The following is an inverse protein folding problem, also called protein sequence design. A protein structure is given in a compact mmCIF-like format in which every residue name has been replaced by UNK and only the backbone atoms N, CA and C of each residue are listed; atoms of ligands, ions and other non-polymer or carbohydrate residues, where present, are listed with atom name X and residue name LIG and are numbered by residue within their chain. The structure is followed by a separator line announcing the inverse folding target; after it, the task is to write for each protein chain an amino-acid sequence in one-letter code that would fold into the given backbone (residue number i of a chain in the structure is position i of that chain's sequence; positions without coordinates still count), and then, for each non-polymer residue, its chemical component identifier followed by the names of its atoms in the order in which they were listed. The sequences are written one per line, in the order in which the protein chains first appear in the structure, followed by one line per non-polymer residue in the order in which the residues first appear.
data_IF_413169979795
#
_entry.id   IF_413169979795
#
_cell.length_a   1.000
_cell.length_b   1.000
_cell.length_c   1.000
_cell.angle_alpha   90.00
_cell.angle_beta   90.00
_cell.angle_gamma   90.00
#
_symmetry.space_group_name_H-M   'P 1'
#
loop_
_entity.id
_entity.type
_entity.pdbx_description
1 polymer ?
#
# COMPACT_ATOMS: atom_id res chain seq x y z
N UNK A 1 -18.87 4.37 -4.42
CA UNK A 1 -18.88 4.89 -5.79
C UNK A 1 -19.68 3.79 -6.60
N UNK A 2 -20.79 4.30 -7.11
CA UNK A 2 -21.86 3.22 -7.81
C UNK A 2 -21.04 2.65 -9.43
N UNK A 3 -21.20 1.67 -9.91
CA UNK A 3 -21.05 1.06 -11.44
C UNK A 3 -21.23 2.36 -12.71
N UNK A 4 -22.50 2.94 -12.62
CA UNK A 4 -22.64 4.01 -13.52
C UNK A 4 -21.66 4.96 -13.44
N UNK A 5 -21.19 5.37 -11.81
CA UNK A 5 -20.49 6.55 -11.91
C UNK A 5 -18.54 6.35 -12.53
N UNK A 6 -18.33 5.18 -12.06
CA UNK A 6 -17.02 4.44 -12.72
C UNK A 6 -17.32 4.79 -14.15
N UNK A 7 -18.35 4.31 -14.77
CA UNK A 7 -18.38 4.66 -16.04
C UNK A 7 -18.48 5.69 -17.03
N UNK A 8 -19.16 6.39 -16.28
CA UNK A 8 -19.08 8.00 -16.59
C UNK A 8 -17.22 8.91 -16.48
N UNK A 9 -16.49 8.54 -15.47
CA UNK A 9 -15.54 9.11 -15.32
C UNK A 9 -14.53 8.55 -16.61
N UNK A 10 -14.66 6.90 -16.71
CA UNK A 10 -13.61 6.13 -18.04
C UNK A 10 -13.79 6.92 -19.26
N UNK A 11 -15.43 6.73 -19.24
CA UNK A 11 -15.59 7.45 -20.82
C UNK A 11 -15.11 9.25 -21.03
N UNK A 12 -14.89 9.39 -19.91
CA UNK A 12 -14.44 11.14 -19.78
C UNK A 12 -13.01 11.55 -19.90
N UNK A 13 -12.13 9.92 -19.72
CA UNK A 13 -10.77 9.45 -19.81
C UNK A 13 -10.07 9.55 -18.66
N UNK A 14 -10.62 9.52 -17.60
CA UNK A 14 -10.43 9.34 -16.16
C UNK A 14 -10.05 8.09 -15.99
N UNK A 15 -8.35 7.62 -15.77
CA UNK A 15 -8.33 6.16 -15.03
C UNK A 15 -8.69 6.16 -13.59
N UNK A 16 -9.81 4.92 -13.57
CA UNK A 16 -10.17 4.75 -12.45
C UNK A 16 -8.73 4.19 -11.62
N UNK A 17 -7.94 3.95 -11.26
CA UNK A 17 -7.02 3.36 -10.25
C UNK A 17 -7.10 3.58 -9.09
N UNK A 18 -6.09 2.77 -8.17
CA UNK A 18 -6.32 2.60 -6.74
C UNK A 18 -5.06 3.88 -6.63
N UNK A 19 -5.12 4.56 -5.28
CA UNK A 19 -4.12 5.60 -5.10
C UNK A 19 -2.98 5.00 -5.22
N UNK A 20 -2.09 3.75 -5.46
CA UNK A 20 -1.38 3.11 -5.50
C UNK A 20 -0.68 3.38 -7.17
N UNK A 21 -2.17 2.95 -7.86
CA UNK A 21 -1.82 3.21 -9.56
C UNK A 21 -1.38 4.61 -9.88
N UNK A 22 -2.37 5.92 -8.82
CA UNK A 22 -1.91 6.97 -9.19
C UNK A 22 -0.75 7.13 -8.78
N UNK A 23 -0.57 7.42 -7.39
CA UNK A 23 1.35 7.62 -7.18
C UNK A 23 2.24 6.50 -7.51
N UNK A 24 1.91 6.01 -8.58
CA UNK A 24 3.51 4.60 -8.73
C UNK A 24 3.59 3.99 -7.95
N UNK A 25 3.33 3.94 -7.09
CA UNK A 25 3.64 2.90 -5.87
C UNK A 25 3.71 1.15 -6.14
N UNK A 26 4.98 1.26 -6.12
CA UNK A 26 5.50 -0.89 -6.01
C UNK A 26 4.45 -1.31 -5.14
N UNK A 27 3.98 -2.38 -5.11
CA UNK A 27 3.04 -3.62 -4.48
C UNK A 27 3.46 -3.38 -3.25
N UNK A 28 4.94 -3.54 -2.66
CA UNK A 28 5.12 -3.32 -1.31
C UNK A 28 4.77 -2.28 -0.39
N UNK A 29 4.64 -0.94 -1.36
CA UNK A 29 4.93 0.24 -0.91
C UNK A 29 3.36 0.77 -0.91
N UNK A 30 2.57 0.31 -1.41
CA UNK A 30 0.68 0.38 -1.62
C UNK A 30 0.41 -1.04 -0.37
N UNK A 31 0.99 -1.89 -0.24
CA UNK A 31 0.35 -2.66 0.85
C UNK A 31 1.10 -2.47 2.12
N UNK A 32 2.24 -1.18 2.36
CA UNK A 32 2.60 -0.51 3.28
C UNK A 32 2.14 0.58 3.78
N UNK A 33 1.51 1.09 3.08
CA UNK A 33 0.15 2.32 2.67
C UNK A 33 -0.99 1.99 3.86
N UNK A 34 -1.64 0.70 2.91
CA UNK A 34 -2.50 -0.18 3.60
C UNK A 34 -2.64 -0.29 4.66
N UNK A 35 -2.10 -1.25 4.87
CA UNK A 35 -1.28 -1.80 6.54
C UNK A 35 -1.23 -0.27 7.26
N UNK A 36 -0.65 0.49 7.18
CA UNK A 36 -0.85 2.01 8.32
C UNK A 36 -1.72 2.48 8.63
N UNK A 37 -2.71 2.75 7.18
CA UNK A 37 -3.98 3.04 7.20
C UNK A 37 -5.17 2.43 8.09
N UNK A 38 -4.71 0.94 8.17
CA UNK A 38 -5.93 -0.02 8.95
C UNK A 38 -5.36 -0.26 10.35
N UNK A 39 -4.06 0.04 10.77
CA UNK A 39 -3.12 -0.15 11.99
C UNK A 39 -3.55 0.94 12.73
N UNK A 40 -4.08 2.27 12.02
CA UNK A 40 -4.83 3.62 12.89
C UNK A 40 -5.86 3.37 13.14
N UNK A 41 -6.92 2.76 12.08
CA UNK A 41 -8.65 2.08 12.37
C UNK A 41 -8.40 1.44 13.91
N UNK A 42 -7.31 0.07 13.99
CA UNK A 42 -7.19 -0.55 14.55
C UNK A 42 -6.52 0.13 16.30
N UNK A 43 -6.04 1.07 16.35
CA UNK A 43 -5.44 1.47 17.48
C UNK A 43 -6.62 2.50 17.97
N UNK A 44 -7.77 3.26 17.11
CA UNK A 44 -8.56 3.75 17.54
C UNK A 44 -9.68 2.87 18.18
N UNK A 45 -9.87 1.63 17.37
CA UNK A 45 -10.69 0.80 18.34
C UNK A 45 -10.89 0.09 19.62
N UNK A 46 -9.06 -0.19 19.50
CA UNK A 46 -8.74 -0.34 21.01
C UNK A 46 -8.70 0.56 21.48
N UNK A 47 -8.55 1.36 21.50
CA UNK A 47 -8.99 2.25 22.80
C UNK A 47 -10.28 2.43 22.86
N UNK A 48 -11.25 3.07 22.10
CA UNK A 48 -12.46 2.96 22.35
C UNK A 48 -12.96 1.99 23.28
N UNK A 49 -12.66 0.57 22.89
CA UNK A 49 -12.99 -0.47 24.22
C UNK A 49 -12.54 -0.92 25.20
N UNK A 50 -11.64 -0.28 25.51
CA UNK A 50 -11.00 0.30 26.73
C UNK A 50 -11.43 1.57 26.95
N UNK A 51 -12.23 2.12 26.59
CA UNK A 51 -13.07 3.83 27.00
C UNK A 51 -11.75 4.96 27.51
N UNK A 52 -10.83 4.59 26.70
CA UNK A 52 -9.77 5.08 26.82
C UNK A 52 -10.06 6.48 26.23
N UNK A 53 -9.74 8.23 26.54
CA UNK A 53 -9.42 9.21 25.78
C UNK A 53 -7.93 8.97 25.20
N UNK A 54 -8.18 9.82 23.67
CA UNK A 54 -6.66 10.37 23.69
C UNK A 54 -5.58 10.65 23.84
N UNK A 55 -6.08 11.24 25.46
CA UNK A 55 -5.06 11.87 25.89
C UNK A 55 -5.05 10.80 27.11
N UNK A 56 -5.89 10.10 27.61
CA UNK A 56 -5.27 8.84 28.17
C UNK A 56 -4.31 7.74 27.47
N UNK A 57 -4.82 7.50 26.28
CA UNK A 57 -3.80 6.76 25.71
C UNK A 57 -2.15 7.09 25.61
N UNK A 58 -2.24 8.31 25.22
CA UNK A 58 -1.19 9.14 25.12
C UNK A 58 -0.11 9.27 26.58
N UNK A 59 -0.63 9.37 27.51
CA UNK A 59 -0.14 9.46 28.69
C UNK A 59 0.07 8.05 29.10
N UNK A 60 -0.33 6.88 28.76
CA UNK A 60 0.18 5.35 28.97
C UNK A 60 1.40 5.34 27.85
N UNK A 61 1.49 5.68 27.03
CA UNK A 61 2.04 5.55 25.53
C UNK A 61 3.45 6.73 26.01
N UNK A 62 3.66 7.29 27.18
CA UNK A 62 4.73 8.37 27.10
C UNK A 62 4.84 9.42 26.07
N UNK A 63 3.57 9.59 25.54
CA UNK A 63 3.58 10.30 24.30
C UNK A 63 2.29 11.95 24.11
N UNK A 64 2.34 12.58 23.16
CA UNK A 64 1.14 13.55 23.04
C UNK A 64 0.13 13.34 22.53
N UNK A 65 -1.09 13.95 23.04
CA UNK A 65 -2.63 14.01 22.55
C UNK A 65 -2.43 13.61 21.03
N UNK A 66 -1.92 15.04 20.71
CA UNK A 66 -1.33 15.49 19.21
C UNK A 66 -0.76 14.18 18.21
N UNK A 67 0.00 13.22 18.69
CA UNK A 67 0.28 12.05 17.99
C UNK A 67 -0.66 11.24 18.06
N UNK A 68 -1.47 10.82 19.08
CA UNK A 68 -2.53 9.81 19.17
C UNK A 68 -3.29 9.87 18.11
N UNK A 69 -3.32 11.30 18.20
CA UNK A 69 -4.87 11.93 16.90
C UNK A 69 -4.37 11.83 16.12
N UNK A 70 -2.95 12.27 15.35
CA UNK A 70 -2.51 12.04 14.10
C UNK A 70 -2.61 10.53 13.60
N UNK A 71 -1.95 9.59 14.72
CA UNK A 71 -2.61 8.00 14.22
C UNK A 71 -3.78 7.30 14.04
N UNK A 72 -4.80 8.22 14.86
CA UNK A 72 -6.18 7.56 14.46
C UNK A 72 -7.02 8.61 12.79
N UNK A 73 -6.31 9.88 13.03
CA UNK A 73 -6.43 10.00 11.77
C UNK A 73 -6.12 10.23 10.12
N UNK A 74 -5.30 8.43 10.45
CA UNK A 74 -4.65 8.06 9.65
C UNK A 74 -3.31 8.71 8.71
N UNK A 75 -2.86 9.37 9.14
CA UNK A 75 -1.88 10.39 9.35
C UNK A 75 -0.80 9.49 8.61
N UNK A 76 -0.22 9.67 7.13
CA UNK A 76 0.90 8.64 6.42
C UNK A 76 2.15 8.90 7.20
N UNK A 77 2.36 9.94 7.54
CA UNK A 77 4.03 10.15 7.96
C UNK A 77 4.28 9.99 9.56
N UNK A 78 3.06 9.25 10.11
CA UNK A 78 3.39 8.23 11.36
C UNK A 78 3.66 6.85 11.28
N UNK A 79 4.98 6.86 12.25
CA UNK A 79 5.92 5.65 12.03
C UNK A 79 4.78 4.39 12.14
N UNK A 80 5.15 2.83 11.98
CA UNK A 80 4.46 1.76 11.99
C UNK A 80 4.53 1.43 13.64
N UNK A 81 6.23 2.38 14.46
CA UNK A 81 6.66 2.06 15.65
C UNK A 81 5.25 2.79 16.58
N UNK A 82 5.03 3.96 16.24
CA UNK A 82 4.57 4.41 16.81
C UNK A 82 2.73 3.85 17.26
N UNK A 83 2.41 3.23 15.92
CA UNK A 83 0.87 2.61 15.62
C UNK A 83 1.08 1.64 16.48
N UNK A 84 2.28 0.87 16.43
CA UNK A 84 2.73 -0.58 17.25
C UNK A 84 2.33 -0.23 19.08
N UNK A 85 2.83 0.50 19.39
CA UNK A 85 3.48 1.09 20.70
C UNK A 85 1.61 1.79 20.92
N UNK A 86 1.14 2.05 20.19
CA UNK A 86 0.13 2.57 20.73
C UNK A 86 -1.20 1.53 21.08
N UNK A 87 -1.59 0.19 20.18
CA UNK A 87 -1.66 -0.39 20.16
C UNK A 87 -2.04 -1.28 21.38
N UNK A 88 -0.14 -1.57 21.77
CA UNK A 88 0.05 -2.43 23.12
C UNK A 88 0.30 -1.89 24.30
N UNK A 89 0.10 -0.28 24.46
CA UNK A 89 -0.38 0.54 25.48
C UNK A 89 -1.89 0.23 25.84
N UNK A 90 -2.95 0.50 24.28
CA UNK A 90 -4.22 0.00 24.77
C UNK A 90 -4.84 -1.23 25.56
N UNK A 91 -3.32 -2.08 24.80
CA UNK A 91 -4.35 -3.47 24.80
C UNK A 91 -2.75 -4.65 24.62
N UNK A 92 -2.12 -4.62 25.87
CA UNK A 92 -1.30 -5.19 26.38
C UNK A 92 -1.26 -6.76 25.50
N UNK A 93 -2.04 -7.47 25.83
CA UNK A 93 -2.36 -9.09 25.24
C UNK A 93 -2.35 -9.44 23.81
N UNK A 94 -2.20 -7.74 22.97
CA UNK A 94 -2.05 -8.00 21.20
C UNK A 94 -0.38 -7.89 21.16
N UNK A 95 0.26 -7.64 21.90
CA UNK A 95 2.08 -8.05 21.63
C UNK A 95 1.61 -9.63 21.71
N UNK A 96 1.34 -10.15 22.38
CA UNK A 96 1.41 -11.62 22.22
C UNK A 96 0.85 -12.49 21.05
N UNK A 97 -0.55 -11.76 20.31
CA UNK A 97 -1.12 -12.00 19.27
C UNK A 97 0.04 -11.34 18.14
N UNK A 98 0.61 -10.63 18.25
CA UNK A 98 1.85 -10.05 17.08
C UNK A 98 2.76 -11.12 17.33
N UNK A 99 3.36 -11.18 17.93
CA UNK A 99 4.47 -12.42 18.60
C UNK A 99 4.33 -13.23 17.70
N UNK A 100 3.10 -13.96 17.77
CA UNK A 100 2.56 -15.40 17.40
C UNK A 100 2.21 -15.15 15.80
N UNK A 101 1.85 -14.09 15.41
CA UNK A 101 1.72 -13.56 13.87
C UNK A 101 3.36 -13.49 13.53
N UNK A 102 4.62 -13.12 13.94
CA UNK A 102 5.47 -13.09 13.21
C UNK A 102 6.98 -14.21 13.51
N UNK A 103 6.00 -15.23 14.66
CA UNK A 103 6.19 -16.80 14.44
C UNK A 103 5.67 -17.10 13.68
N UNK A 104 4.56 -16.80 12.99
CA UNK A 104 3.32 -18.16 12.20
C UNK A 104 4.61 -17.58 10.76
N UNK A 105 4.78 -16.24 10.50
CA UNK A 105 5.70 -15.71 9.23
C UNK A 105 7.08 -16.53 9.11
N UNK A 106 7.90 -16.13 9.68
CA UNK A 106 9.15 -16.64 10.24
C UNK A 106 9.01 -18.22 10.06
N UNK A 107 8.04 -18.86 10.01
CA UNK A 107 7.66 -20.42 10.10
C UNK A 107 7.23 -20.56 8.14
N UNK A 108 6.44 -19.59 7.95
CA UNK A 108 5.82 -19.61 6.77
C UNK A 108 6.47 -19.41 5.62
N UNK A 109 7.37 -18.34 6.30
CA UNK A 109 8.20 -17.37 4.77
C UNK A 109 9.78 -18.76 4.26
N UNK A 110 9.42 -19.93 5.47
CA UNK A 110 10.48 -20.90 4.95
C UNK A 110 9.51 -21.99 3.35
N UNK A 111 8.55 -21.40 3.10
CA UNK A 111 7.42 -21.71 1.67
C UNK A 111 7.25 -20.36 1.30
N UNK A 112 8.04 -20.30 -0.10
CA UNK A 112 7.82 -19.47 -0.96
C UNK A 112 6.53 -19.15 -1.45
N UNK A 113 5.95 -19.73 -1.87
CA UNK A 113 4.30 -20.25 -2.09
C UNK A 113 3.36 -19.45 -1.26
N UNK A 114 3.43 -18.95 -0.02
CA UNK A 114 2.04 -19.16 0.50
C UNK A 114 1.69 -16.81 0.38
N UNK A 115 2.59 -16.39 -0.10
CA UNK A 115 2.15 -14.83 -0.21
C UNK A 115 2.05 -14.96 -1.79
N UNK A 116 0.64 -14.86 -2.31
CA UNK A 116 0.02 -14.53 -3.59
C UNK A 116 0.34 -13.24 -4.23
N UNK A 117 1.63 -12.74 -4.52
CA UNK A 117 2.79 -12.11 -5.18
C UNK A 117 2.64 -12.70 -6.37
N UNK A 118 1.58 -12.14 -7.18
CA UNK A 118 1.66 -13.34 -9.09
C UNK A 118 2.87 -12.21 -9.63
N UNK A 119 3.77 -12.90 -9.52
CA UNK A 119 4.89 -12.18 -10.69
C UNK A 119 4.49 -12.02 -11.40
N UNK A 120 4.78 -10.59 -11.63
CA UNK A 120 4.07 -10.11 -13.10
C UNK A 120 5.27 -11.26 -14.17
N UNK A 121 4.61 -11.53 -15.30
CA UNK A 121 5.92 -12.86 -15.69
C UNK A 121 6.39 -11.51 -16.84
N UNK A 122 7.36 -11.89 -17.00
CA UNK A 122 8.20 -11.04 -18.16
C UNK A 122 7.38 -9.93 -19.15
N UNK A 123 7.63 -8.81 -19.28
CA UNK A 123 6.96 -8.41 -20.38
C UNK A 123 7.13 -8.95 -21.84
N UNK A 124 6.20 -8.81 -22.34
CA UNK A 124 5.82 -9.72 -23.57
C UNK A 124 7.17 -9.43 -25.10
N UNK A 125 7.96 -9.94 -25.54
CA UNK A 125 9.14 -9.27 -26.21
C UNK A 125 8.37 -8.22 -26.94
N UNK A 126 9.26 -7.00 -27.47
CA UNK A 126 8.54 -6.18 -28.26
C UNK A 126 8.90 -6.74 -29.68
N UNK A 127 7.34 -6.49 -30.22
CA UNK A 127 6.84 -6.46 -31.63
C UNK A 127 8.30 -6.05 -32.53
N UNK A 128 9.07 -6.64 -32.72
CA UNK A 128 9.96 -5.84 -33.82
C UNK A 128 9.75 -5.03 -35.17
N UNK A 129 9.77 -3.68 -34.56
CA UNK A 129 9.20 -3.57 -35.89
C UNK A 129 9.94 -3.66 -37.33
N UNK A 130 9.12 -4.05 -38.10
CA UNK A 130 9.61 -4.54 -39.29
C UNK A 130 10.36 -3.35 -40.04
N UNK A 131 11.74 -3.34 -40.32
CA UNK A 131 12.47 -2.37 -41.06
C UNK A 131 12.13 -2.02 -42.77
N UNK A 132 12.10 -0.42 -42.25
CA UNK A 132 11.33 -0.17 -43.50
C UNK A 132 12.32 -0.31 -44.19
N UNK A 133 12.47 -0.55 -45.63
CA UNK A 133 13.09 -0.88 -46.59
C UNK A 133 13.72 0.21 -47.23
N UNK A 134 14.86 0.27 -47.43
CA UNK A 134 15.66 1.87 -47.99
C UNK A 134 15.04 1.87 -49.30
N UNK A 135 14.60 3.25 -49.83
CA UNK A 135 14.42 3.31 -51.37
C UNK A 135 15.48 3.25 -52.44
N UNK A 136 15.36 2.41 -53.28
CA UNK A 136 16.36 2.10 -53.84
C UNK A 136 16.50 3.57 -54.89
N UNK A 137 17.53 4.32 -54.89
CA UNK A 137 17.66 5.46 -55.59
C UNK A 137 18.61 4.90 -56.84
N UNK A 138 17.75 4.98 -58.11
CA UNK A 138 18.31 5.16 -59.09
C UNK A 138 18.91 6.20 -59.67
N UNK A 139 20.38 6.27 -60.33
CA UNK A 139 21.13 7.03 -61.11
C UNK A 139 20.93 7.76 -62.31
N UNK A 140 20.11 9.01 -61.74
CA UNK A 140 20.25 9.86 -63.06
C UNK A 140 21.26 10.09 -63.96
N UNK A 141 20.97 9.28 -65.35
CA UNK A 141 21.88 9.64 -66.31
C UNK A 141 21.77 11.11 -67.02
N UNK A 142 22.88 12.05 -66.82
CA UNK A 142 23.29 13.07 -67.61
C UNK A 142 23.36 13.13 -68.87
N UNK A 143 23.50 14.08 -69.35
CA UNK A 143 23.37 14.20 -70.69
C UNK A 143 25.16 14.36 -71.49
#
# INVERSE_FOLDING_TARGET
MNKAQKARFAKAGWKLGTAADVLGLGDAEAALVEAKLQLGDVVRAVRQRRHLSQAALAKLMGSSQSRVAKVENRDTEVSLDLQLRAIFAANPEASIDFQRLIRKWSRDGQRPEAVGIRRAGPPPPGRRQAGSRPRRVEPRQAP
#
